data_IF_174626206825
#
_entry.id   IF_174626206825
#
_cell.length_a   1.000
_cell.length_b   1.000
_cell.length_c   1.000
_cell.angle_alpha   90.00
_cell.angle_beta   90.00
_cell.angle_gamma   90.00
#
_symmetry.space_group_name_H-M   'P 1'
#
loop_
_entity.id
_entity.type
_entity.pdbx_description
1 polymer ?
#
# COMPACT_ATOMS: atom_id res chain seq x y z
N UNK A 1 42.36 26.57 -26.98
CA UNK A 1 41.28 26.14 -27.07
C UNK A 1 40.70 25.61 -25.36
N UNK A 2 40.17 26.43 -24.88
CA UNK A 2 39.66 25.85 -23.74
C UNK A 2 37.68 25.98 -23.20
N UNK A 3 37.64 25.03 -23.53
CA UNK A 3 35.81 24.59 -23.42
C UNK A 3 35.50 25.14 -21.79
N UNK A 4 34.80 25.93 -21.67
CA UNK A 4 34.33 26.20 -21.10
C UNK A 4 33.31 25.19 -20.24
N UNK A 5 33.20 24.16 -19.12
CA UNK A 5 32.51 23.61 -18.51
C UNK A 5 31.41 24.40 -18.70
N UNK A 6 29.99 24.42 -19.08
CA UNK A 6 28.83 24.88 -19.19
C UNK A 6 28.43 24.48 -17.71
N UNK A 7 28.70 25.55 -16.61
CA UNK A 7 27.64 25.67 -15.31
C UNK A 7 26.25 25.02 -15.40
N UNK A 8 26.19 23.55 -14.97
CA UNK A 8 24.73 23.16 -14.94
C UNK A 8 23.97 24.16 -14.21
N UNK A 9 23.25 25.64 -14.49
CA UNK A 9 22.21 26.48 -13.57
C UNK A 9 21.15 25.30 -13.04
N UNK A 10 21.45 25.11 -11.75
CA UNK A 10 20.18 24.37 -11.12
C UNK A 10 19.01 24.97 -11.18
N UNK A 11 18.63 24.23 -11.58
CA UNK A 11 16.98 25.27 -12.03
C UNK A 11 15.86 24.66 -10.87
N UNK A 12 16.49 26.27 -9.51
CA UNK A 12 15.75 26.20 -8.37
C UNK A 12 14.45 26.19 -8.49
N UNK A 13 13.53 26.51 -9.80
CA UNK A 13 12.06 26.78 -9.64
C UNK A 13 11.76 25.25 -9.62
N UNK A 14 12.33 24.34 -10.24
CA UNK A 14 11.60 23.05 -10.26
C UNK A 14 12.24 22.11 -9.48
N UNK A 15 13.54 22.68 -8.58
CA UNK A 15 13.99 21.72 -7.53
C UNK A 15 13.36 22.37 -6.00
N UNK A 16 12.67 23.06 -5.77
CA UNK A 16 12.03 23.89 -4.87
C UNK A 16 11.00 22.76 -4.85
N UNK A 17 10.00 22.43 -5.27
CA UNK A 17 8.27 21.93 -5.45
C UNK A 17 9.16 20.25 -4.65
N UNK A 18 10.56 19.66 -5.78
CA UNK A 18 10.75 18.09 -5.13
C UNK A 18 11.05 18.08 -3.41
N UNK A 19 12.00 19.39 -3.88
CA UNK A 19 12.83 19.53 -2.14
C UNK A 19 11.43 19.41 -1.04
N UNK A 20 10.52 20.52 -0.79
CA UNK A 20 9.10 20.20 -0.20
C UNK A 20 8.58 19.47 -0.52
N UNK A 21 8.30 18.71 -1.31
CA UNK A 21 7.66 16.90 -1.59
C UNK A 21 8.26 16.10 -0.52
N UNK A 22 10.23 16.12 -0.95
CA UNK A 22 10.27 14.97 -0.19
C UNK A 22 10.44 14.76 1.07
N UNK A 23 10.77 16.49 1.42
CA UNK A 23 10.79 17.42 3.05
C UNK A 23 9.72 16.68 3.57
N UNK A 24 8.01 16.76 3.06
CA UNK A 24 7.15 16.65 3.66
C UNK A 24 6.67 15.11 3.03
N UNK A 25 7.47 14.15 2.57
CA UNK A 25 7.35 12.30 2.67
C UNK A 25 8.48 11.90 4.12
N UNK A 26 9.37 12.58 3.89
CA UNK A 26 10.38 11.95 4.99
C UNK A 26 10.32 12.65 6.73
N UNK A 27 9.47 14.19 6.33
CA UNK A 27 9.69 14.51 7.67
C UNK A 27 9.05 14.10 9.09
N UNK A 28 7.78 13.12 8.75
CA UNK A 28 7.30 12.53 9.84
C UNK A 28 7.92 11.57 10.30
N UNK A 29 8.91 10.57 9.19
CA UNK A 29 9.67 9.82 10.08
C UNK A 29 11.03 10.12 10.64
N UNK A 30 11.75 11.61 10.40
CA UNK A 30 12.66 11.67 11.10
C UNK A 30 12.06 12.00 12.40
N UNK A 31 11.23 12.62 12.72
CA UNK A 31 10.47 13.28 13.97
C UNK A 31 10.15 11.95 14.66
N UNK A 32 9.47 10.77 14.00
CA UNK A 32 9.67 9.18 15.10
C UNK A 32 10.70 8.85 14.77
N UNK A 33 12.10 8.72 14.14
CA UNK A 33 13.37 8.54 14.69
C UNK A 33 14.17 9.60 16.01
N UNK A 34 13.63 10.97 15.98
CA UNK A 34 14.09 11.39 16.98
C UNK A 34 13.80 11.56 17.96
N UNK A 35 12.03 11.42 17.99
CA UNK A 35 10.78 11.34 18.87
C UNK A 35 11.36 9.55 19.83
N UNK A 36 11.98 8.79 18.99
CA UNK A 36 11.57 7.43 19.86
C UNK A 36 13.06 7.70 20.71
N UNK A 37 13.92 8.08 19.78
CA UNK A 37 15.81 8.06 20.84
C UNK A 37 15.84 8.75 21.87
N UNK A 38 14.67 9.87 22.00
CA UNK A 38 14.41 10.62 23.51
C UNK A 38 13.51 10.08 24.31
N UNK A 39 12.27 9.40 24.15
CA UNK A 39 11.19 8.76 24.81
C UNK A 39 10.50 7.71 23.78
N UNK A 40 9.92 6.91 25.21
CA UNK A 40 9.48 5.66 24.89
C UNK A 40 8.67 5.47 23.20
N UNK A 41 8.59 4.89 22.57
CA UNK A 41 7.96 4.08 21.88
C UNK A 41 6.33 4.71 21.38
N UNK A 42 5.83 5.08 22.56
CA UNK A 42 4.23 5.43 22.34
C UNK A 42 4.35 6.60 22.15
N UNK A 43 5.21 7.54 22.71
CA UNK A 43 5.60 8.58 22.89
C UNK A 43 6.51 9.33 21.35
N UNK A 44 6.82 8.29 20.84
CA UNK A 44 7.71 8.57 19.78
C UNK A 44 6.01 8.40 18.18
N UNK A 45 5.41 7.32 18.78
CA UNK A 45 3.84 6.58 17.38
C UNK A 45 3.36 8.59 17.86
N UNK A 46 2.98 8.78 18.95
CA UNK A 46 2.44 9.90 19.02
C UNK A 46 2.88 11.39 17.93
N UNK A 47 4.21 11.54 18.11
CA UNK A 47 4.51 12.27 17.64
C UNK A 47 4.79 11.78 16.24
N UNK A 48 5.40 10.85 15.61
CA UNK A 48 4.96 10.79 14.44
C UNK A 48 3.43 10.89 13.47
N UNK A 49 2.21 10.55 14.53
CA UNK A 49 0.64 10.74 14.04
C UNK A 49 0.78 12.24 13.47
N UNK A 50 1.16 12.99 14.69
CA UNK A 50 0.90 14.82 14.29
C UNK A 50 1.69 15.35 13.31
N UNK A 51 3.75 14.77 13.10
CA UNK A 51 3.49 15.20 12.51
C UNK A 51 3.07 14.46 10.46
N UNK A 52 2.74 13.64 10.74
CA UNK A 52 1.95 12.65 9.44
C UNK A 52 0.60 13.72 9.55
N UNK A 53 -0.32 14.08 9.98
CA UNK A 53 -1.28 14.93 9.69
C UNK A 53 -0.57 16.34 9.11
N UNK A 54 0.38 16.84 9.86
CA UNK A 54 0.67 18.02 9.54
C UNK A 54 1.46 18.06 7.97
N UNK A 55 1.90 16.87 7.85
CA UNK A 55 2.39 17.07 6.38
C UNK A 55 1.65 16.47 5.25
N UNK A 56 0.24 15.62 5.75
CA UNK A 56 -0.78 15.92 4.89
C UNK A 56 -1.36 17.35 4.43
N UNK A 57 -1.97 17.77 5.83
CA UNK A 57 -2.53 19.07 5.54
C UNK A 57 -1.41 20.30 4.57
N UNK A 58 -0.11 20.34 4.97
CA UNK A 58 0.91 21.26 4.09
C UNK A 58 0.95 20.85 3.03
N UNK A 59 0.92 19.66 2.21
CA UNK A 59 1.16 18.85 1.02
C UNK A 59 -0.01 19.23 0.39
N UNK A 60 -1.08 19.12 0.63
CA UNK A 60 -2.30 19.46 0.29
C UNK A 60 -2.76 21.39 0.18
N UNK A 61 -2.60 21.81 1.35
CA UNK A 61 -2.19 23.49 1.44
C UNK A 61 -1.08 24.26 0.30
N UNK A 62 0.31 23.64 0.31
CA UNK A 62 1.13 24.10 -0.64
C UNK A 62 1.10 23.34 -2.22
N UNK A 63 0.80 22.44 -2.16
CA UNK A 63 0.33 21.37 -3.50
C UNK A 63 -0.37 21.41 -4.08
N UNK A 64 -1.46 21.89 -3.40
CA UNK A 64 -2.64 21.59 -4.17
C UNK A 64 -3.34 19.89 -3.98
N UNK A 65 -2.52 19.11 -3.94
CA UNK A 65 -2.55 17.59 -4.85
C UNK A 65 -2.17 16.90 -3.52
N UNK A 66 -2.43 15.94 -2.91
CA UNK A 66 -2.48 15.37 -1.78
C UNK A 66 -2.32 13.36 -3.19
N UNK A 67 -0.27 13.19 -2.83
CA UNK A 67 -0.88 12.29 -3.70
C UNK A 67 -1.62 10.58 -2.68
N UNK A 68 -2.34 9.93 -3.88
CA UNK A 68 -2.58 9.07 -3.15
C UNK A 68 -1.86 8.13 -2.15
N UNK A 69 -1.05 7.74 -2.06
CA UNK A 69 0.43 6.68 -1.50
C UNK A 69 0.46 7.45 -0.13
N UNK A 70 0.65 8.56 -0.29
CA UNK A 70 1.17 9.06 1.21
C UNK A 70 0.02 9.68 2.17
N UNK A 71 -0.99 9.23 1.21
CA UNK A 71 -3.02 9.16 1.64
C UNK A 71 -3.08 8.87 2.50
N UNK A 72 -3.00 6.86 1.57
CA UNK A 72 -3.22 5.75 2.04
C UNK A 72 -2.35 5.42 3.23
N UNK A 73 -0.76 5.74 3.38
CA UNK A 73 0.01 5.38 4.45
C UNK A 73 -0.44 6.16 5.10
N UNK A 74 -1.07 7.51 5.88
CA UNK A 74 -1.23 8.44 6.77
C UNK A 74 -2.29 7.81 6.91
N UNK A 75 -3.70 7.23 6.49
CA UNK A 75 -4.76 6.87 7.15
C UNK A 75 -4.09 5.40 7.92
N UNK A 76 -3.48 4.25 7.46
CA UNK A 76 -3.08 3.64 7.64
C UNK A 76 -2.15 3.90 9.06
N UNK A 77 -1.32 4.77 9.31
CA UNK A 77 -0.56 5.18 10.34
C UNK A 77 -1.28 5.51 11.81
N UNK A 78 -2.61 6.27 11.07
CA UNK A 78 -3.28 7.32 12.43
C UNK A 78 -4.33 6.07 12.64
N UNK A 79 -4.93 5.19 12.26
CA UNK A 79 -5.73 4.18 12.60
C UNK A 79 -4.80 3.10 13.14
N UNK A 80 -3.81 2.74 12.81
CA UNK A 80 -3.05 1.36 14.00
C UNK A 80 -2.19 2.61 14.74
N UNK A 81 -1.71 3.73 14.35
CA UNK A 81 -1.31 4.18 15.82
C UNK A 81 -1.92 4.88 16.45
N UNK A 82 -3.07 5.27 16.61
CA UNK A 82 -4.41 5.43 17.68
C UNK A 82 -4.35 4.29 18.53
N UNK A 83 -4.75 3.17 17.64
CA UNK A 83 -5.27 1.64 17.63
C UNK A 83 -3.78 1.24 19.46
N UNK A 84 -2.44 2.17 18.63
CA UNK A 84 -1.72 1.49 19.65
C UNK A 84 -1.62 2.39 21.14
N UNK A 85 -1.83 3.56 20.86
CA UNK A 85 -1.95 4.67 21.55
C UNK A 85 -2.87 4.65 22.69
N UNK A 86 -4.14 3.76 22.11
CA UNK A 86 -5.41 3.89 23.14
C UNK A 86 -5.64 2.46 23.79
N UNK A 87 -4.54 1.56 23.48
CA UNK A 87 -4.75 0.04 23.90
C UNK A 87 -3.82 -0.54 24.46
N UNK A 88 -3.58 -0.52 25.59
CA UNK A 88 -2.71 -0.92 26.69
C UNK A 88 -2.71 -2.44 27.09
N UNK A 89 -3.72 -2.83 26.43
CA UNK A 89 -4.25 -4.50 27.73
C UNK A 89 -3.84 -5.22 26.05
N UNK A 90 -2.88 -6.72 26.75
CA UNK A 90 -2.48 -8.00 25.84
C UNK A 90 -3.57 -8.63 25.13
N UNK A 91 -5.36 -8.37 25.38
CA UNK A 91 -5.96 -8.91 24.51
C UNK A 91 -5.83 -8.38 23.17
N UNK A 92 -5.67 -6.93 23.65
CA UNK A 92 -5.49 -5.98 22.24
C UNK A 92 -4.55 -6.71 21.14
N UNK A 93 -3.18 -7.20 21.66
CA UNK A 93 -2.15 -8.10 20.61
C UNK A 93 -2.88 -9.15 19.74
N UNK A 94 -4.32 -9.68 20.45
CA UNK A 94 -4.72 -10.81 19.76
C UNK A 94 -5.34 -10.12 18.77
N UNK A 95 -6.29 -9.15 18.85
CA UNK A 95 -7.40 -8.63 18.26
C UNK A 95 -6.24 -7.58 16.83
N UNK A 96 -5.39 -7.32 16.93
CA UNK A 96 -4.86 -6.68 15.96
C UNK A 96 -4.64 -6.85 14.54
N UNK A 97 -4.42 -8.34 14.43
CA UNK A 97 -4.97 -9.04 13.20
C UNK A 97 -6.01 -8.88 12.77
N UNK A 98 -6.73 -9.15 13.63
CA UNK A 98 -8.83 -8.81 12.96
C UNK A 98 -8.89 -7.60 12.72
N UNK A 99 -8.50 -6.42 13.20
CA UNK A 99 -8.35 -4.87 13.01
C UNK A 99 -8.03 -4.70 11.80
N UNK A 100 -6.81 -5.16 11.55
CA UNK A 100 -5.88 -4.70 10.21
C UNK A 100 -6.49 -6.02 9.51
N UNK A 101 -6.97 -6.91 9.49
CA UNK A 101 -7.43 -7.71 8.10
C UNK A 101 -8.85 -6.93 7.99
N UNK A 102 -9.49 -6.86 8.80
CA UNK A 102 -10.63 -6.04 8.07
C UNK A 102 -10.89 -4.98 7.69
N UNK A 103 -9.43 -3.83 8.00
CA UNK A 103 -9.25 -2.96 7.46
C UNK A 103 -8.63 -2.96 6.13
N UNK A 104 -7.94 -4.05 5.63
CA UNK A 104 -7.67 -4.16 4.59
C UNK A 104 -8.71 -4.25 3.16
N UNK A 105 -9.88 -5.52 3.92
CA UNK A 105 -10.81 -6.09 3.58
C UNK A 105 -11.92 -5.14 3.05
N UNK A 106 -11.93 -4.06 4.17
CA UNK A 106 -13.12 -2.63 3.61
C UNK A 106 -12.26 -1.62 3.03
N UNK A 107 -10.79 -1.33 3.02
CA UNK A 107 -10.34 -0.73 1.58
C UNK A 107 -10.52 -1.02 0.68
N UNK A 108 -10.07 -2.33 0.66
CA UNK A 108 -9.98 -2.76 -1.09
C UNK A 108 -11.73 -3.28 -1.43
N UNK A 109 -12.63 -3.74 -0.73
CA UNK A 109 -14.10 -3.53 -1.28
C UNK A 109 -14.64 -2.18 -1.24
N UNK A 110 -14.12 -0.98 -0.47
CA UNK A 110 -14.79 0.16 -0.36
C UNK A 110 -14.45 0.81 -1.55
N UNK A 111 -12.97 0.52 -1.90
CA UNK A 111 -12.68 0.89 -3.36
C UNK A 111 -13.27 0.40 -4.78
N UNK A 112 -13.27 -0.55 -4.92
CA UNK A 112 -14.61 -1.45 -5.59
C UNK A 112 -15.69 -0.70 -5.77
N UNK A 113 -16.07 -0.19 -4.86
CA UNK A 113 -18.10 0.39 -4.71
C UNK A 113 -17.54 1.87 -5.72
N UNK A 114 -16.62 2.26 -5.45
CA UNK A 114 -16.26 3.34 -6.50
C UNK A 114 -15.44 3.47 -7.49
N UNK A 115 -15.29 1.87 -8.25
CA UNK A 115 -15.33 2.00 -8.96
C UNK A 115 -13.54 1.59 -9.20
N UNK A 116 -12.93 1.75 -8.29
CA UNK A 116 -11.11 1.65 -7.84
C UNK A 116 -10.57 0.56 -7.75
N UNK A 117 -9.91 -0.08 -8.23
CA UNK A 117 -8.92 -1.37 -7.92
C UNK A 117 -7.76 -0.79 -7.36
N UNK A 118 -7.59 -0.98 -5.60
CA UNK A 118 -6.85 -0.57 -5.18
C UNK A 118 -5.17 -1.57 -5.52
N UNK A 119 -5.84 -2.73 -5.89
CA UNK A 119 -4.77 -3.86 -6.03
C UNK A 119 -3.97 -2.86 -7.40
N UNK A 120 -4.72 -2.62 -8.10
CA UNK A 120 -4.33 -2.01 -9.19
C UNK A 120 -2.79 -1.48 -9.12
N UNK A 121 -3.44 -0.53 -8.38
CA UNK A 121 -2.28 0.65 -8.22
C UNK A 121 -0.43 0.21 -7.24
N UNK A 122 -1.06 -0.37 -5.90
CA UNK A 122 0.27 -1.66 -5.80
C UNK A 122 0.92 -2.68 -6.55
N UNK A 123 0.03 -3.13 -7.43
CA UNK A 123 0.78 -4.46 -8.11
C UNK A 123 0.84 -4.30 -9.90
N UNK A 124 0.07 -2.96 -10.05
CA UNK A 124 0.13 -2.72 -11.58
C UNK A 124 1.53 -2.85 -12.64
N UNK A 125 2.53 -1.94 -11.19
CA UNK A 125 3.71 -2.67 -12.14
C UNK A 125 4.50 -4.29 -12.48
N UNK A 126 4.40 -4.34 -11.69
CA UNK A 126 4.65 -6.02 -11.75
C UNK A 126 3.90 -7.18 -12.54
N UNK A 127 2.18 -6.49 -12.79
CA UNK A 127 1.10 -7.60 -13.37
C UNK A 127 0.45 -6.70 -14.09
N UNK A 128 0.45 -7.36 -15.46
CA UNK A 128 -0.43 -6.53 -16.67
C UNK A 128 -1.72 -7.11 -17.04
N UNK A 129 -2.83 -7.03 -16.27
CA UNK A 129 -4.06 -7.26 -16.27
C UNK A 129 -4.97 -6.52 -17.21
N UNK A 130 -6.22 -7.27 -17.67
CA UNK A 130 -7.02 -6.43 -18.10
C UNK A 130 -8.27 -5.80 -16.85
N UNK A 131 -8.94 -4.76 -17.24
CA UNK A 131 -9.75 -4.23 -15.38
C UNK A 131 -10.50 -4.93 -15.51
N UNK A 132 -11.22 -6.23 -15.83
CA UNK A 132 -12.07 -6.96 -15.09
C UNK A 132 -11.07 -8.00 -14.47
N UNK A 133 -10.10 -8.50 -14.63
CA UNK A 133 -8.87 -9.16 -13.71
C UNK A 133 -8.30 -8.61 -12.55
N UNK A 134 -8.36 -7.14 -12.58
CA UNK A 134 -8.28 -6.11 -11.55
C UNK A 134 -9.10 -6.09 -10.20
N UNK A 135 -10.39 -6.38 -10.88
CA UNK A 135 -11.46 -6.29 -10.28
C UNK A 135 -12.00 -7.73 -9.25
N UNK A 136 -11.30 -8.69 -10.22
CA UNK A 136 -11.88 -10.06 -9.71
C UNK A 136 -10.61 -10.60 -8.68
N UNK A 137 -9.43 -9.82 -8.84
CA UNK A 137 -8.44 -9.75 -8.15
C UNK A 137 -8.42 -8.98 -6.68
N UNK A 138 -9.37 -7.79 -6.33
CA UNK A 138 -9.66 -7.00 -5.76
C UNK A 138 -10.43 -7.57 -5.02
N UNK A 139 -11.79 -8.13 -5.43
CA UNK A 139 -12.71 -8.59 -4.91
C UNK A 139 -11.94 -10.22 -4.18
N UNK A 140 -11.57 -10.60 -4.61
CA UNK A 140 -11.24 -12.19 -3.85
C UNK A 140 -10.14 -11.93 -2.95
N UNK A 141 -9.42 -10.92 -2.89
CA UNK A 141 -8.37 -10.24 -1.78
C UNK A 141 -9.18 -9.88 -0.79
N UNK A 142 -10.18 -8.83 -0.38
CA UNK A 142 -10.93 -8.03 0.25
C UNK A 142 -11.40 -9.11 0.88
N UNK A 143 -12.46 -10.31 -0.11
CA UNK A 143 -13.15 -11.05 0.91
C UNK A 143 -12.02 -11.94 1.88
N UNK A 144 -10.94 -12.31 0.92
CA UNK A 144 -10.09 -12.94 1.96
C UNK A 144 -9.50 -12.50 3.19
N UNK A 145 -9.57 -11.26 3.34
CA UNK A 145 -9.13 -10.35 4.19
C UNK A 145 -10.07 -10.84 5.57
N UNK A 146 -11.27 -10.43 5.20
CA UNK A 146 -12.12 -10.47 5.92
C UNK A 146 -12.46 -12.35 6.45
N UNK A 147 -12.15 -13.09 5.65
CA UNK A 147 -11.86 -14.51 6.57
C UNK A 147 -10.81 -14.72 7.62
N UNK A 148 -9.77 -14.18 6.90
CA UNK A 148 -8.43 -14.12 7.83
C UNK A 148 -8.92 -13.49 9.35
N UNK A 149 -9.66 -12.39 8.91
CA UNK A 149 -10.26 -11.49 10.39
C UNK A 149 -10.84 -12.47 11.18
N UNK A 150 -12.23 -12.82 10.37
CA UNK A 150 -13.30 -13.55 11.00
C UNK A 150 -12.84 -15.14 12.17
N UNK A 151 -11.54 -15.85 11.19
CA UNK A 151 -10.57 -17.00 11.40
C UNK A 151 -9.60 -16.23 12.69
N UNK A 152 -8.87 -15.10 12.79
CA UNK A 152 -8.16 -14.86 13.76
C UNK A 152 -9.22 -14.54 14.95
N UNK A 153 -10.17 -14.15 15.03
CA UNK A 153 -11.54 -13.99 16.02
C UNK A 153 -11.92 -15.13 16.80
N UNK A 154 -11.92 -16.07 15.67
CA UNK A 154 -12.58 -17.65 16.18
C UNK A 154 -11.36 -17.87 17.39
N UNK A 155 -9.98 -18.10 16.58
CA UNK A 155 -9.09 -18.34 17.32
C UNK A 155 -8.43 -17.92 18.75
N UNK A 156 -8.57 -16.34 18.72
CA UNK A 156 -8.42 -16.17 19.89
C UNK A 156 -9.26 -16.09 20.86
N UNK A 157 -10.62 -16.29 20.75
CA UNK A 157 -11.12 -16.16 21.50
C UNK A 157 -11.62 -17.72 22.12
N UNK A 158 -11.44 -18.54 21.34
CA UNK A 158 -11.53 -20.06 21.37
C UNK A 158 -10.42 -20.77 22.24
N UNK A 159 -9.19 -20.81 22.22
CA UNK A 159 -8.08 -20.97 21.51
C UNK A 159 -7.07 -20.79 23.28
N UNK A 160 -6.31 -21.09 23.56
CA UNK A 160 -5.27 -20.73 24.59
C UNK A 160 -4.22 -20.06 23.42
N UNK A 161 -3.48 -18.83 24.52
CA UNK A 161 -2.29 -17.84 23.50
C UNK A 161 -1.25 -18.63 22.98
N UNK A 162 -0.94 -19.49 23.49
CA UNK A 162 0.05 -20.66 22.76
C UNK A 162 -0.01 -21.11 21.73
N UNK A 163 -1.28 -21.52 21.47
CA UNK A 163 -2.31 -21.67 20.05
C UNK A 163 -2.27 -21.06 19.47
N UNK A 164 -2.86 -19.67 19.89
CA UNK A 164 -3.10 -18.98 18.95
C UNK A 164 -1.84 -18.25 18.08
N UNK A 165 -0.89 -18.19 18.63
CA UNK A 165 0.86 -17.95 18.12
C UNK A 165 1.35 -19.01 17.40
N UNK A 166 0.80 -20.21 17.68
CA UNK A 166 1.26 -21.34 16.97
C UNK A 166 0.34 -21.23 15.47
N UNK A 167 -0.87 -21.05 15.88
CA UNK A 167 -1.87 -20.77 14.73
C UNK A 167 -1.13 -19.51 13.81
N UNK A 168 -0.94 -18.74 14.18
CA UNK A 168 -0.63 -17.60 12.81
C UNK A 168 0.39 -18.30 12.22
N UNK A 169 1.75 -18.64 12.94
CA UNK A 169 2.62 -19.11 11.84
C UNK A 169 2.43 -20.20 10.78
N UNK A 170 1.88 -21.48 11.11
CA UNK A 170 1.99 -22.86 10.97
C UNK A 170 0.35 -22.75 9.61
N UNK A 171 -0.56 -21.79 10.38
CA UNK A 171 -1.54 -22.02 9.42
C UNK A 171 -1.41 -20.71 8.76
N UNK A 172 -1.96 -19.87 9.39
CA UNK A 172 -2.49 -18.50 8.56
C UNK A 172 -1.41 -17.81 7.13
N UNK A 173 0.29 -18.28 7.59
CA UNK A 173 1.14 -17.99 6.62
C UNK A 173 1.02 -19.21 5.71
N UNK A 174 0.81 -20.24 5.88
CA UNK A 174 0.77 -21.13 4.42
C UNK A 174 -0.81 -20.95 4.04
N UNK A 175 -1.73 -20.66 4.37
CA UNK A 175 -2.76 -20.68 4.28
C UNK A 175 -3.26 -19.34 3.04
N UNK A 176 -2.53 -18.06 3.54
CA UNK A 176 -2.07 -17.25 2.88
C UNK A 176 -1.19 -16.97 1.55
N UNK A 177 -0.34 -17.83 1.41
CA UNK A 177 0.45 -18.89 0.08
C UNK A 177 -0.17 -19.54 -0.48
N UNK A 178 -1.47 -20.54 0.13
CA UNK A 178 -2.32 -21.13 -0.91
C UNK A 178 -3.44 -20.18 -1.71
N UNK A 179 -3.37 -19.54 -0.88
CA UNK A 179 -4.58 -18.34 -1.54
C UNK A 179 -4.00 -17.48 -2.47
N UNK A 180 -2.81 -17.14 -2.17
CA UNK A 180 -1.84 -16.40 -3.44
C UNK A 180 -1.89 -17.17 -4.54
N UNK A 181 -1.44 -18.58 -4.25
CA UNK A 181 -1.20 -19.45 -5.38
C UNK A 181 -2.62 -19.63 -6.33
N UNK A 182 -3.87 -19.52 -5.34
CA UNK A 182 -5.18 -20.04 -6.07
C UNK A 182 -5.28 -18.89 -7.19
N UNK A 183 -5.37 -17.41 -6.81
CA UNK A 183 -4.94 -16.59 -7.74
C UNK A 183 -4.23 -16.22 -9.70
N UNK A 184 -3.79 -17.55 -9.55
CA UNK A 184 -2.61 -17.98 -10.48
C UNK A 184 -3.60 -18.32 -11.83
N UNK A 185 -4.67 -18.84 -12.01
CA UNK A 185 -5.94 -18.60 -13.27
C UNK A 185 -6.46 -17.86 -13.67
N UNK A 186 -6.39 -16.51 -12.11
CA UNK A 186 -7.04 -15.33 -12.51
C UNK A 186 -6.33 -14.37 -13.18
N UNK A 187 -4.67 -14.54 -12.81
CA UNK A 187 -3.88 -13.77 -13.76
C UNK A 187 -3.75 -14.55 -14.64
N UNK A 188 -3.83 -15.66 -15.15
CA UNK A 188 -3.30 -16.25 -16.28
C UNK A 188 -4.41 -15.94 -17.39
N UNK A 189 -6.06 -15.57 -16.79
CA UNK A 189 -6.92 -15.58 -17.53
C UNK A 189 -7.28 -14.37 -18.22
N UNK A 190 -6.65 -13.57 -17.75
CA UNK A 190 -6.88 -11.72 -17.43
C UNK A 190 -5.65 -10.77 -17.74
N UNK A 191 -4.65 -11.90 -18.13
CA UNK A 191 -3.33 -11.21 -18.87
C UNK A 191 -3.65 -10.51 -19.83
N UNK A 192 -3.35 -9.71 -20.72
CA UNK A 192 -3.28 -8.80 -22.00
C UNK A 192 -3.05 -9.79 -22.71
N UNK A 193 -3.91 -9.90 -24.16
CA UNK A 193 -3.71 -10.29 -25.51
C UNK A 193 -2.10 -10.30 -25.71
N UNK A 194 -1.64 -10.97 -25.95
CA UNK A 194 -0.03 -10.72 -26.60
C UNK A 194 -0.71 -9.79 -27.96
N UNK A 195 0.29 -9.01 -28.04
CA UNK A 195 0.43 -7.91 -28.96
C UNK A 195 0.58 -8.72 -30.58
N UNK A 196 -0.25 -9.05 -31.33
CA UNK A 196 0.47 -9.66 -32.88
C UNK A 196 1.33 -8.97 -33.27
N UNK A 197 2.06 -9.69 -33.72
CA UNK A 197 3.10 -8.92 -34.59
C UNK A 197 2.53 -8.19 -35.64
N UNK A 198 3.02 -6.56 -35.90
CA UNK A 198 2.22 -5.53 -36.82
C UNK A 198 3.14 -7.09 -38.58
N UNK A 199 2.14 -7.50 -39.07
CA UNK A 199 2.33 -8.49 -40.79
C UNK A 199 2.91 -7.14 -40.80
N UNK A 200 4.49 -7.84 -41.60
CA UNK A 200 5.00 -6.94 -42.55
C UNK A 200 4.15 -6.54 -43.60
N UNK A 201 3.94 -4.90 -44.29
CA UNK A 201 3.29 -4.46 -44.64
C UNK A 201 3.63 -4.82 -45.82
N UNK A 202 3.20 -6.00 -46.54
CA UNK A 202 4.10 -6.63 -48.17
C UNK A 202 4.73 -5.46 -48.79
N UNK A 203 5.29 -5.01 -49.45
CA UNK A 203 5.73 -3.88 -50.14
C UNK A 203 4.76 -3.64 -51.61
N UNK A 204 4.13 -2.86 -51.53
CA UNK A 204 3.44 -2.45 -53.06
C UNK A 204 4.25 -2.35 -53.94
N UNK A 205 3.36 -3.44 -54.64
CA UNK A 205 4.25 -4.10 -56.52
C UNK A 205 3.97 -2.42 -56.90
N UNK A 206 5.40 -2.31 -57.47
CA UNK A 206 5.30 -0.78 -58.24
C UNK A 206 4.31 -1.58 -59.36
N UNK A 207 3.04 -0.41 -59.74
CA UNK A 207 2.67 -0.52 -60.61
C UNK A 207 3.27 -0.65 -62.12
N UNK A 208 2.82 -1.03 -63.27
CA UNK A 208 2.96 -1.06 -64.44
C UNK A 208 3.25 0.14 -65.16
#
# INVERSE_FOLDING_TARGET
MAERAKDDDVNWSELKPQLIKMALELGPLVVLFIANARADIFVGTAWFMGAMVLSLLLSWLLLKRVALMPLVTGVVVLVFGGLTLWLHDDTFIKMKPTIVDSLFGVVLLGGLLFRVSLLRYVFGEVYKLRPEGWTVLTLRWGLFFFFLAALNEVVWRTQSTDFWVAFKVWATMPLTILFAASQLPVLNKYAPEPVKPVEAITPIDPLP
#
